data_IF_992372968232
#
_entry.id   IF_992372968232
#
_cell.length_a   1.000
_cell.length_b   1.000
_cell.length_c   1.000
_cell.angle_alpha   90.00
_cell.angle_beta   90.00
_cell.angle_gamma   90.00
#
_symmetry.space_group_name_H-M   'P 1'
#
loop_
_entity.id
_entity.type
_entity.pdbx_description
1 polymer ?
#
# COMPACT_ATOMS: atom_id res chain seq x y z
N UNK A 1 21.95 1.96 0.66
CA UNK A 1 21.20 1.00 1.65
C UNK A 1 20.27 1.27 2.72
N UNK A 2 18.72 0.91 2.58
CA UNK A 2 18.25 0.62 4.36
C UNK A 2 18.12 -0.58 4.87
N UNK A 3 17.70 -0.20 6.41
CA UNK A 3 17.39 -1.75 7.04
C UNK A 3 15.87 -1.69 7.52
N UNK A 4 15.16 -2.76 7.00
CA UNK A 4 13.57 -2.55 8.01
C UNK A 4 13.97 -3.79 9.13
N UNK A 5 14.07 -3.42 9.67
CA UNK A 5 14.03 -4.05 11.21
C UNK A 5 12.53 -4.61 11.59
N UNK A 6 12.10 -5.72 12.10
CA UNK A 6 11.52 -6.68 12.73
C UNK A 6 11.94 -7.32 14.00
N UNK A 7 10.90 -7.44 14.56
CA UNK A 7 11.30 -7.86 16.15
C UNK A 7 12.42 -9.15 15.92
N UNK A 8 12.66 -10.55 15.13
CA UNK A 8 13.21 -10.98 15.12
C UNK A 8 14.31 -11.29 13.43
N UNK A 9 14.20 -9.90 13.36
CA UNK A 9 14.58 -10.13 11.78
C UNK A 9 15.05 -8.83 11.03
N UNK A 10 16.20 -8.55 10.35
CA UNK A 10 16.20 -7.40 9.28
C UNK A 10 16.94 -8.22 7.99
N UNK A 11 16.23 -6.86 7.43
CA UNK A 11 16.87 -7.12 5.74
C UNK A 11 17.17 -5.61 5.51
N UNK A 12 18.39 -6.08 5.10
CA UNK A 12 19.48 -4.68 4.12
C UNK A 12 18.17 -4.45 2.66
N UNK A 13 18.19 -3.29 2.46
CA UNK A 13 17.17 -2.92 1.17
C UNK A 13 18.71 -2.08 0.20
N UNK A 14 18.69 -1.70 -0.87
CA UNK A 14 19.22 -0.92 -1.56
C UNK A 14 18.45 -0.18 -2.11
N UNK A 15 18.75 1.16 -1.42
CA UNK A 15 17.43 2.15 -1.89
C UNK A 15 18.16 2.30 -3.80
N UNK A 16 17.54 1.76 -4.95
CA UNK A 16 17.82 1.69 -6.00
C UNK A 16 17.12 2.69 -6.78
N UNK A 17 17.48 3.41 -8.20
CA UNK A 17 16.48 4.29 -8.48
C UNK A 17 15.12 4.23 -8.73
N UNK A 18 14.90 3.19 -8.95
CA UNK A 18 13.76 2.40 -9.61
C UNK A 18 12.63 2.34 -7.95
N UNK A 19 13.00 2.22 -6.96
CA UNK A 19 12.72 1.79 -5.56
C UNK A 19 12.03 3.70 -5.38
N UNK A 20 12.87 4.66 -5.92
CA UNK A 20 12.42 5.78 -5.90
C UNK A 20 11.43 6.41 -6.54
N UNK A 21 11.57 6.45 -7.92
CA UNK A 21 10.60 6.06 -8.14
C UNK A 21 9.17 5.88 -8.32
N UNK A 22 9.23 4.31 -7.36
CA UNK A 22 8.06 3.96 -7.48
C UNK A 22 7.80 4.76 -6.12
N UNK A 23 8.62 4.73 -5.17
CA UNK A 23 8.09 5.60 -4.10
C UNK A 23 7.43 6.74 -4.29
N UNK A 24 8.41 7.81 -4.83
CA UNK A 24 7.73 9.10 -5.48
C UNK A 24 6.29 8.75 -6.08
N UNK A 25 5.91 8.48 -7.09
CA UNK A 25 4.55 7.58 -7.42
C UNK A 25 3.78 7.43 -6.49
N UNK A 26 3.93 6.68 -6.21
CA UNK A 26 2.77 6.26 -4.66
C UNK A 26 2.61 7.18 -3.94
N UNK A 27 3.19 8.35 -3.81
CA UNK A 27 3.17 9.70 -2.64
C UNK A 27 2.40 10.30 -3.56
N UNK A 28 2.57 10.64 -4.71
CA UNK A 28 2.23 11.21 -5.65
C UNK A 28 0.39 10.98 -5.63
N UNK A 29 0.49 9.70 -6.01
CA UNK A 29 -1.23 8.69 -5.65
C UNK A 29 -1.59 9.36 -4.32
N UNK A 30 -1.37 9.30 -4.00
CA UNK A 30 -1.82 9.63 -2.25
C UNK A 30 -1.91 11.12 -2.12
N UNK A 31 -1.30 11.93 -3.09
CA UNK A 31 -1.27 13.33 -2.54
C UNK A 31 -2.59 13.64 -3.46
N UNK A 32 -2.57 12.54 -4.42
CA UNK A 32 -4.12 13.02 -5.71
C UNK A 32 -5.10 12.72 -4.75
N UNK A 33 -5.27 11.46 -4.27
CA UNK A 33 -6.50 10.58 -3.88
C UNK A 33 -6.84 11.43 -2.77
N UNK A 34 -6.12 12.55 -1.80
CA UNK A 34 -6.31 13.27 -0.83
C UNK A 34 -6.83 14.68 -1.10
N UNK A 35 -6.43 14.91 -2.40
CA UNK A 35 -7.08 16.49 -3.00
C UNK A 35 -8.37 16.21 -3.40
N UNK A 36 -8.65 14.99 -3.97
CA UNK A 36 -9.97 14.68 -4.88
C UNK A 36 -10.79 14.07 -3.64
N UNK A 37 -10.42 13.76 -2.27
CA UNK A 37 -11.49 13.12 -2.01
C UNK A 37 -11.94 11.62 -1.64
N UNK A 38 -11.10 11.29 -3.22
CA UNK A 38 -11.32 10.14 -3.52
C UNK A 38 -10.20 8.69 -3.49
N UNK A 39 -10.39 8.13 -2.88
CA UNK A 39 -9.68 6.91 -3.20
C UNK A 39 -10.13 5.85 -2.96
N UNK A 40 -9.63 5.10 -4.24
CA UNK A 40 -9.80 3.88 -4.46
C UNK A 40 -9.83 2.44 -3.89
N UNK A 41 -10.50 1.70 -3.06
CA UNK A 41 -10.42 0.45 -2.33
C UNK A 41 -10.05 -0.71 -3.21
N UNK A 42 -8.34 -1.07 -2.70
CA UNK A 42 -7.75 -2.28 -3.47
C UNK A 42 -8.61 -3.41 -3.28
N UNK A 43 -9.01 -4.11 -4.59
CA UNK A 43 -9.75 -4.58 -4.82
C UNK A 43 -9.44 -5.85 -5.80
N UNK A 44 -8.22 -5.68 -5.81
CA UNK A 44 -6.75 -6.08 -6.95
C UNK A 44 -6.31 -7.80 -6.10
N UNK A 45 -6.85 -7.95 -5.15
CA UNK A 45 -6.50 -9.51 -3.82
C UNK A 45 -7.87 -9.69 -3.04
N UNK A 46 -7.83 -11.05 -3.25
CA UNK A 46 -9.22 -11.71 -1.98
C UNK A 46 -8.55 -11.66 -1.37
N UNK A 47 -7.33 -11.95 -0.92
CA UNK A 47 -6.92 -12.25 0.52
C UNK A 47 -6.76 -10.71 1.38
N UNK A 48 -6.34 -10.18 0.87
CA UNK A 48 -6.61 -8.49 1.37
C UNK A 48 -8.04 -8.22 1.90
N UNK A 49 -8.82 -7.81 0.80
CA UNK A 49 -10.42 -8.08 0.93
C UNK A 49 -10.91 -9.04 2.04
N UNK A 50 -10.50 -9.99 1.98
CA UNK A 50 -11.15 -10.83 3.58
C UNK A 50 -10.43 -10.68 4.57
N UNK A 51 -9.27 -9.84 4.70
CA UNK A 51 -8.68 -9.64 6.22
C UNK A 51 -8.92 -8.16 5.71
N UNK A 52 -9.31 -6.84 5.44
CA UNK A 52 -9.36 -5.95 5.54
C UNK A 52 -11.04 -5.48 6.88
N UNK A 53 -10.30 -4.69 7.77
CA UNK A 53 -11.15 -4.01 8.60
C UNK A 53 -12.36 -3.52 8.30
N UNK A 54 -12.48 -2.91 7.05
CA UNK A 54 -13.85 -2.13 6.74
C UNK A 54 -14.79 -3.26 5.85
N UNK A 55 -14.09 -4.54 5.84
CA UNK A 55 -14.80 -5.28 4.90
C UNK A 55 -16.74 -5.39 5.06
N UNK A 56 -16.85 -5.71 6.41
CA UNK A 56 -18.48 -5.87 6.68
C UNK A 56 -18.73 -4.60 6.33
N UNK A 57 -18.82 -3.53 5.87
CA UNK A 57 -19.07 -2.25 5.70
C UNK A 57 -18.74 -1.46 4.14
N UNK A 58 -17.84 -3.04 3.61
CA UNK A 58 -17.66 -2.44 2.21
C UNK A 58 -18.39 -2.92 0.97
N UNK A 59 -19.59 -2.21 0.29
CA UNK A 59 -19.91 -2.48 -0.95
C UNK A 59 -19.74 -2.97 -2.21
N UNK A 60 -18.38 -3.16 -2.07
CA UNK A 60 -17.53 -3.44 -3.16
C UNK A 60 -16.91 -4.79 -2.62
N UNK A 61 -17.04 -5.64 -1.79
CA UNK A 61 -16.30 -6.66 -0.99
C UNK A 61 -16.22 -7.96 -2.47
N UNK A 62 -14.86 -8.19 -1.95
CA UNK A 62 -14.67 -9.61 -2.75
C UNK A 62 -15.03 -10.32 -2.30
N UNK A 63 -15.89 -11.61 -2.39
CA UNK A 63 -16.10 -12.77 -2.23
C UNK A 63 -15.33 -14.16 -1.42
#
# INVERSE_FOLDING_TARGET
YGVIKYADRAFEVDYTEELEQELLTTLNRMRSALATGRAERNHGDRARCRACGHRQHCDQALG
#
